data_IF_542769933688
#
_entry.id   IF_542769933688
#
_cell.length_a   1.000
_cell.length_b   1.000
_cell.length_c   1.000
_cell.angle_alpha   90.00
_cell.angle_beta   90.00
_cell.angle_gamma   90.00
#
_symmetry.space_group_name_H-M   'P 1'
#
loop_
_entity.id
_entity.type
_entity.pdbx_description
1 polymer ?
#
# COMPACT_ATOMS: atom_id res chain seq x y z
N UNK A 1 -22.14 35.24 29.71
CA UNK A 1 -20.67 35.07 30.10
C UNK A 1 -20.03 33.82 30.62
N UNK A 2 -21.12 33.05 31.30
CA UNK A 2 -20.24 31.97 32.21
C UNK A 2 -20.31 30.81 30.57
N UNK A 3 -21.35 30.14 29.97
CA UNK A 3 -21.18 29.02 28.35
C UNK A 3 -20.28 29.35 27.82
N UNK A 4 -19.56 30.50 27.27
CA UNK A 4 -18.06 31.23 26.50
C UNK A 4 -17.29 30.41 26.81
N UNK A 5 -16.84 30.15 28.40
CA UNK A 5 -15.64 29.89 29.30
C UNK A 5 -15.57 28.42 29.34
N UNK A 6 -16.45 27.80 29.60
CA UNK A 6 -16.28 26.68 29.12
C UNK A 6 -16.41 25.64 27.52
N UNK A 7 -16.97 26.31 27.37
CA UNK A 7 -16.48 26.00 25.63
C UNK A 7 -15.58 25.99 25.59
N UNK A 8 -14.53 27.01 25.61
CA UNK A 8 -13.18 27.69 25.29
C UNK A 8 -12.32 26.71 25.99
N UNK A 9 -12.39 26.12 27.14
CA UNK A 9 -11.73 25.09 27.68
C UNK A 9 -11.52 23.53 27.23
N UNK A 10 -12.86 23.52 26.70
CA UNK A 10 -13.10 21.72 26.72
C UNK A 10 -12.28 22.20 24.91
N UNK A 11 -12.72 23.46 24.43
CA UNK A 11 -11.76 23.79 23.02
C UNK A 11 -10.37 23.19 23.24
N UNK A 12 -9.58 23.95 24.14
CA UNK A 12 -8.42 23.51 24.96
C UNK A 12 -7.77 22.25 24.90
N UNK A 13 -8.59 21.35 25.91
CA UNK A 13 -8.36 20.21 25.66
C UNK A 13 -8.38 19.44 25.13
N UNK A 14 -9.50 19.71 23.98
CA UNK A 14 -9.52 18.71 22.76
C UNK A 14 -8.16 18.62 22.14
N UNK A 15 -7.68 20.06 21.95
CA UNK A 15 -6.74 20.65 21.07
C UNK A 15 -5.40 19.98 21.88
N UNK A 16 -5.27 19.79 22.74
CA UNK A 16 -3.91 19.34 23.59
C UNK A 16 -3.79 17.74 23.76
N UNK A 17 -5.36 17.11 23.42
CA UNK A 17 -5.50 15.62 23.28
C UNK A 17 -5.06 15.13 21.79
N UNK A 18 -5.02 16.06 20.61
CA UNK A 18 -5.14 15.87 19.48
C UNK A 18 -3.02 15.66 19.59
N UNK A 19 -3.06 16.10 19.84
CA UNK A 19 -1.37 16.20 19.85
C UNK A 19 -0.25 15.02 20.11
N UNK A 20 -0.97 14.76 20.81
CA UNK A 20 -0.43 13.26 21.93
C UNK A 20 -0.66 11.93 20.45
N UNK A 21 -1.49 12.01 19.48
CA UNK A 21 -1.36 10.74 19.08
C UNK A 21 -0.30 10.45 17.51
N UNK A 22 0.77 10.04 17.79
CA UNK A 22 1.81 9.63 17.32
C UNK A 22 1.63 8.31 16.52
N UNK A 23 0.79 7.96 15.75
CA UNK A 23 1.41 7.02 14.38
C UNK A 23 2.56 6.61 14.08
N UNK A 24 3.52 5.90 14.61
CA UNK A 24 4.19 5.11 14.35
C UNK A 24 4.24 3.74 13.51
N UNK A 25 4.55 3.49 12.24
CA UNK A 25 4.59 2.52 11.14
C UNK A 25 5.90 2.67 11.13
N UNK A 26 6.14 0.59 10.82
CA UNK A 26 7.53 0.24 10.45
C UNK A 26 7.55 -0.88 9.99
N UNK A 27 8.14 -1.13 8.93
CA UNK A 27 8.20 -2.15 7.93
C UNK A 27 9.39 -2.99 8.64
N UNK A 28 9.15 -4.22 8.86
CA UNK A 28 10.74 -5.02 9.61
C UNK A 28 10.76 -6.25 8.85
N UNK A 29 10.15 -6.64 7.92
CA UNK A 29 9.99 -7.71 7.31
C UNK A 29 9.37 -7.44 5.77
N UNK A 30 9.65 -8.33 4.28
CA UNK A 30 9.05 -8.49 3.13
C UNK A 30 9.59 -9.91 2.78
N UNK A 31 8.72 -10.47 1.85
CA UNK A 31 8.55 -11.98 1.54
C UNK A 31 7.57 -11.62 0.45
N UNK A 32 8.33 -11.76 -0.66
CA UNK A 32 7.96 -11.75 -1.62
C UNK A 32 7.91 -13.45 -2.45
N UNK A 33 6.83 -14.07 -3.12
CA UNK A 33 6.69 -15.27 -3.84
C UNK A 33 6.04 -15.57 -5.01
N UNK A 34 6.66 -15.95 -6.19
CA UNK A 34 5.47 -16.05 -7.19
C UNK A 34 4.47 -17.42 -7.24
N UNK A 35 3.48 -17.29 -7.61
CA UNK A 35 2.21 -18.47 -7.38
C UNK A 35 2.49 -19.23 -9.29
N UNK A 36 3.18 -18.52 -9.75
CA UNK A 36 3.15 -19.18 -11.33
C UNK A 36 4.37 -18.24 -12.11
N UNK A 37 5.42 -18.95 -11.98
CA UNK A 37 6.66 -18.68 -12.26
C UNK A 37 7.07 -18.71 -13.35
N UNK A 38 6.45 -19.46 -14.52
CA UNK A 38 6.29 -18.93 -15.87
C UNK A 38 5.53 -17.84 -16.04
N UNK A 39 4.90 -17.09 -15.52
CA UNK A 39 3.67 -16.13 -15.83
C UNK A 39 4.83 -15.11 -15.35
N UNK A 40 4.96 -15.27 -14.23
CA UNK A 40 6.04 -13.57 -13.48
C UNK A 40 6.89 -14.58 -12.32
N UNK A 41 7.84 -13.89 -12.11
CA UNK A 41 8.94 -13.97 -10.80
C UNK A 41 9.73 -12.95 -10.39
N UNK A 42 9.84 -12.86 -8.95
CA UNK A 42 10.52 -11.56 -9.01
C UNK A 42 12.16 -11.72 -8.88
N UNK A 43 12.70 -10.56 -9.55
CA UNK A 43 14.33 -11.05 -9.76
C UNK A 43 15.15 -10.11 -8.16
N UNK A 44 14.39 -9.36 -7.99
CA UNK A 44 14.71 -8.78 -6.00
C UNK A 44 13.64 -8.05 -5.71
N UNK A 45 13.74 -8.41 -4.09
CA UNK A 45 12.31 -8.20 -3.46
C UNK A 45 12.77 -7.89 -1.39
N UNK A 46 13.21 -7.08 -1.13
CA UNK A 46 14.18 -6.70 -0.02
C UNK A 46 13.69 -5.42 0.51
N UNK A 47 13.56 -5.09 1.74
CA UNK A 47 14.14 -3.88 2.86
C UNK A 47 15.13 -3.73 3.01
N UNK A 48 15.79 -2.47 2.34
CA UNK A 48 16.78 -1.87 2.59
C UNK A 48 16.83 -0.65 3.51
N UNK A 49 17.46 -0.64 5.13
CA UNK A 49 17.59 -0.45 6.16
C UNK A 49 18.71 0.96 6.14
N UNK A 50 18.61 2.50 5.79
CA UNK A 50 19.65 3.35 5.69
C UNK A 50 19.61 3.84 6.49
N UNK A 51 18.70 4.25 7.39
CA UNK A 51 18.69 4.48 8.99
C UNK A 51 17.93 3.81 9.41
N UNK A 52 18.38 4.14 11.18
CA UNK A 52 17.42 4.12 11.91
C UNK A 52 15.56 4.56 11.58
N UNK A 53 15.39 5.27 11.16
CA UNK A 53 13.95 5.80 10.50
C UNK A 53 13.71 5.58 9.46
N UNK A 54 14.55 5.96 8.20
CA UNK A 54 14.04 5.02 6.75
C UNK A 54 14.34 3.84 6.73
N UNK A 55 14.10 2.96 6.05
CA UNK A 55 13.78 1.73 5.41
C UNK A 55 13.02 1.99 3.91
N UNK A 56 13.71 1.44 3.06
CA UNK A 56 13.29 1.32 1.42
C UNK A 56 12.89 -0.02 1.07
N UNK A 57 11.62 0.14 0.32
CA UNK A 57 11.63 -0.84 -0.10
C UNK A 57 11.77 -0.90 -1.44
N UNK A 58 12.73 -2.27 -1.86
CA UNK A 58 12.50 -2.38 -3.28
C UNK A 58 12.43 -3.25 -3.77
N UNK A 59 11.70 -4.22 -5.45
CA UNK A 59 11.33 -5.07 -5.88
C UNK A 59 11.17 -4.78 -7.65
N UNK A 60 11.57 -5.33 -7.77
CA UNK A 60 11.44 -5.75 -9.30
C UNK A 60 10.89 -7.27 -9.62
N UNK A 61 10.14 -7.54 -10.53
CA UNK A 61 8.62 -8.42 -10.93
C UNK A 61 8.97 -8.48 -12.52
N UNK A 62 9.93 -9.71 -12.88
CA UNK A 62 9.77 -10.04 -14.48
C UNK A 62 8.59 -10.34 -14.88
N UNK A 63 7.91 -10.20 -16.22
CA UNK A 63 6.40 -10.45 -16.61
C UNK A 63 7.15 -11.15 -17.95
N UNK A 64 6.90 -12.74 -17.77
CA UNK A 64 7.34 -13.50 -18.76
C UNK A 64 6.60 -13.87 -20.15
N UNK A 65 5.22 -13.18 -19.25
CA UNK A 65 4.05 -13.47 -20.95
C UNK A 65 3.08 -12.45 -20.88
N UNK A 66 3.08 -11.78 -21.77
CA UNK A 66 3.18 -10.25 -22.63
C UNK A 66 2.21 -10.26 -23.55
N UNK A 67 0.84 -9.82 -24.12
CA UNK A 67 0.58 -8.19 -23.13
C UNK A 67 0.11 -8.49 -22.04
N UNK A 68 -0.19 -8.71 -20.81
CA UNK A 68 -1.19 -8.38 -19.27
C UNK A 68 -2.48 -7.10 -19.52
N UNK A 69 -3.73 -7.81 -19.73
CA UNK A 69 -4.36 -7.11 -20.26
C UNK A 69 -5.44 -7.28 -18.57
N UNK A 70 -5.51 -8.26 -17.47
CA UNK A 70 -6.17 -8.50 -16.59
C UNK A 70 -5.34 -8.91 -15.47
N UNK A 71 -5.58 -8.46 -13.79
CA UNK A 71 -5.11 -8.92 -13.06
C UNK A 71 -5.90 -9.02 -11.97
N UNK A 72 -5.94 -9.99 -11.34
CA UNK A 72 -6.56 -10.21 -10.29
C UNK A 72 -5.82 -10.16 -8.99
N UNK A 73 -5.95 -8.83 -8.24
CA UNK A 73 -5.07 -8.72 -6.92
C UNK A 73 -5.75 -8.56 -5.96
N UNK A 74 -5.46 -10.14 -5.35
CA UNK A 74 -6.51 -9.90 -3.44
C UNK A 74 -5.33 -9.28 -2.71
N UNK A 75 -5.71 -8.48 -1.92
CA UNK A 75 -5.44 -7.45 -0.94
C UNK A 75 -5.62 -7.90 0.32
N UNK A 76 -5.48 -7.70 1.59
CA UNK A 76 -5.71 -8.48 2.76
C UNK A 76 -4.77 -7.80 3.73
N UNK A 77 -5.32 -7.40 4.86
CA UNK A 77 -4.92 -6.47 5.74
C UNK A 77 -4.77 -8.16 7.22
N UNK A 78 -4.14 -7.74 7.76
CA UNK A 78 -4.01 -9.41 8.43
C UNK A 78 -3.32 -8.51 9.98
N UNK A 79 -4.29 -8.66 11.03
CA UNK A 79 -3.27 -8.14 12.58
C UNK A 79 -3.22 -9.67 13.06
N UNK A 80 -1.84 -9.53 13.98
CA UNK A 80 -1.47 -10.27 14.43
C UNK A 80 -2.13 -10.77 16.16
N UNK A 81 -2.94 -11.90 16.45
CA UNK A 81 -3.38 -12.02 17.92
C UNK A 81 -3.65 -13.82 17.94
N UNK A 82 -3.86 -14.95 18.58
CA UNK A 82 -3.93 -15.88 18.26
C UNK A 82 -3.80 -16.75 17.16
N UNK A 83 -2.98 -15.71 16.27
CA UNK A 83 -2.29 -16.63 14.74
C UNK A 83 -2.95 -14.89 13.77
N UNK A 84 -3.00 -15.15 12.92
CA UNK A 84 -2.93 -13.86 11.86
C UNK A 84 -4.13 -14.24 11.27
N UNK A 85 -5.39 -12.96 12.06
CA UNK A 85 -6.41 -12.91 11.77
C UNK A 85 -7.08 -11.77 10.32
N UNK A 86 -7.63 -11.88 9.44
CA UNK A 86 -8.11 -10.91 8.67
C UNK A 86 -8.43 -9.28 9.51
N UNK A 87 -8.17 -7.84 9.07
CA UNK A 87 -8.28 -6.52 9.87
C UNK A 87 -8.36 -5.98 8.99
N UNK A 88 -9.33 -5.35 9.29
CA UNK A 88 -10.37 -3.81 8.43
C UNK A 88 -10.54 -4.56 6.69
N UNK A 89 -9.38 -5.01 5.94
CA UNK A 89 -9.63 -4.92 4.57
C UNK A 89 -9.25 -6.45 3.99
N UNK A 90 -10.20 -6.75 3.34
CA UNK A 90 -9.80 -8.41 2.91
C UNK A 90 -10.51 -7.88 1.12
N UNK A 91 -10.09 -7.30 0.29
CA UNK A 91 -10.67 -7.17 -1.44
C UNK A 91 -10.31 -7.70 -2.56
N UNK A 92 -10.68 -8.16 -3.61
CA UNK A 92 -10.01 -8.40 -4.70
C UNK A 92 -10.16 -7.49 -5.91
N UNK A 93 -9.12 -6.49 -6.36
CA UNK A 93 -9.50 -6.02 -7.64
C UNK A 93 -8.89 -6.28 -8.64
N UNK A 94 -9.60 -5.88 -9.97
CA UNK A 94 -8.64 -5.90 -10.65
C UNK A 94 -8.19 -4.87 -11.14
N UNK A 95 -6.89 -5.21 -11.08
CA UNK A 95 -5.39 -3.94 -10.87
C UNK A 95 -5.42 -2.99 -12.49
N UNK A 96 -5.97 -4.27 -13.55
CA UNK A 96 -5.70 -3.33 -15.13
C UNK A 96 -7.15 -1.95 -15.29
N UNK A 97 -8.55 -2.46 -14.33
CA UNK A 97 -9.38 -2.07 -14.49
C UNK A 97 -9.16 -0.74 -13.56
N UNK A 98 -8.60 -1.01 -12.44
CA UNK A 98 -7.95 0.02 -11.64
C UNK A 98 -7.20 0.94 -12.28
N UNK A 99 -6.28 0.85 -12.46
CA UNK A 99 -4.91 1.98 -13.50
C UNK A 99 -5.92 2.69 -14.47
N UNK A 100 -6.76 2.15 -15.45
CA UNK A 100 -8.49 3.07 -16.26
C UNK A 100 -8.95 3.61 -15.13
N UNK A 101 -9.37 3.69 -14.22
CA UNK A 101 -10.22 4.47 -13.33
C UNK A 101 -10.08 4.26 -11.96
N UNK A 102 -8.51 5.49 -11.12
CA UNK A 102 -7.89 4.88 -10.31
C UNK A 102 -9.11 5.38 -9.19
N UNK A 103 -10.33 6.04 -9.47
CA UNK A 103 -11.58 6.66 -8.35
C UNK A 103 -11.97 5.82 -8.14
N UNK A 104 -12.36 4.37 -8.27
CA UNK A 104 -13.25 3.26 -8.37
C UNK A 104 -12.76 2.57 -7.11
N UNK A 105 -11.97 2.46 -5.87
CA UNK A 105 -11.51 2.12 -5.50
C UNK A 105 -10.92 2.99 -3.88
N UNK A 106 -11.50 3.70 -3.12
CA UNK A 106 -10.98 4.41 -2.11
C UNK A 106 -9.41 3.77 -0.94
N UNK A 107 -9.83 2.84 -0.63
CA UNK A 107 -8.80 1.72 0.13
C UNK A 107 -7.60 1.87 -0.90
N UNK A 108 -8.10 1.37 -2.17
CA UNK A 108 -6.72 0.77 -3.13
C UNK A 108 -5.83 2.04 -3.80
N UNK A 109 -6.24 3.38 -3.66
CA UNK A 109 -6.05 4.68 -3.82
C UNK A 109 -5.42 4.89 -3.09
N UNK A 110 -5.50 5.07 -1.55
CA UNK A 110 -4.78 5.06 -0.66
C UNK A 110 -3.49 4.31 -0.05
N UNK A 111 -3.35 3.11 -0.66
CA UNK A 111 -2.48 2.33 -0.97
C UNK A 111 -1.38 2.49 -2.45
N UNK A 112 -1.83 2.69 -3.46
CA UNK A 112 -1.56 2.80 -4.78
C UNK A 112 -0.49 4.48 -4.71
N UNK A 113 -1.60 5.33 -3.88
CA UNK A 113 -0.52 6.85 -3.60
C UNK A 113 0.45 6.81 -3.14
N UNK A 114 0.75 5.49 -1.96
CA UNK A 114 1.98 5.63 -1.65
C UNK A 114 3.35 4.69 -2.18
N UNK A 115 3.06 4.31 -3.03
CA UNK A 115 4.04 3.81 -4.34
C UNK A 115 4.10 4.15 -5.92
N UNK A 116 2.89 4.87 -6.11
CA UNK A 116 3.05 5.33 -7.33
C UNK A 116 4.49 5.72 -8.30
N UNK A 117 4.34 7.14 -7.61
CA UNK A 117 5.42 8.02 -7.42
C UNK A 117 6.84 7.57 -8.22
N UNK A 118 6.97 6.33 -6.93
CA UNK A 118 8.46 5.48 -6.97
C UNK A 118 8.29 4.40 -8.15
N UNK A 119 7.11 3.99 -9.03
CA UNK A 119 7.10 3.08 -9.58
C UNK A 119 7.14 3.22 -10.94
N UNK A 120 7.06 2.16 -11.75
CA UNK A 120 6.71 2.39 -13.15
C UNK A 120 5.44 1.78 -13.30
N UNK A 121 4.38 1.52 -12.20
CA UNK A 121 3.03 0.97 -12.65
C UNK A 121 2.23 1.99 -12.72
N UNK A 122 2.43 3.61 -13.39
CA UNK A 122 1.51 4.84 -13.76
C UNK A 122 0.93 4.95 -14.86
N UNK A 123 1.55 3.52 -16.00
CA UNK A 123 0.80 4.01 -17.07
C UNK A 123 -0.99 2.75 -17.06
N UNK A 124 -1.61 3.21 -17.92
CA UNK A 124 -3.05 2.17 -18.18
C UNK A 124 -2.58 0.61 -18.48
N UNK A 125 -3.11 -0.11 -18.38
CA UNK A 125 -2.98 -1.48 -19.29
C UNK A 125 -3.59 -1.37 -20.31
N UNK A 126 -2.91 -2.05 -21.22
CA UNK A 126 -2.01 -3.06 -21.56
C UNK A 126 -0.54 -3.28 -21.04
N UNK A 127 0.03 -3.97 -20.09
CA UNK A 127 1.60 -4.26 -19.86
C UNK A 127 1.90 -4.48 -21.34
N UNK A 128 2.90 -3.97 -22.17
CA UNK A 128 2.89 -4.49 -23.32
C UNK A 128 4.81 -4.48 -23.50
N UNK A 129 5.05 -3.35 -23.26
CA UNK A 129 6.26 -3.10 -23.31
C UNK A 129 7.44 -3.35 -22.22
N UNK A 130 6.41 -3.13 -20.62
CA UNK A 130 7.16 -3.49 -19.55
C UNK A 130 7.25 -4.72 -19.28
N UNK A 131 8.11 -5.44 -19.65
CA UNK A 131 8.89 -6.46 -19.05
C UNK A 131 8.83 -7.09 -17.26
N UNK A 132 8.85 -5.86 -17.24
CA UNK A 132 9.78 -5.33 -15.65
C UNK A 132 8.59 -4.47 -15.51
N UNK A 133 8.37 -4.92 -13.73
CA UNK A 133 7.14 -3.90 -12.85
C UNK A 133 8.80 -3.46 -11.76
N UNK A 134 8.77 -2.30 -11.30
CA UNK A 134 9.52 -2.02 -10.35
C UNK A 134 9.05 -1.16 -9.27
N UNK A 135 9.64 -1.27 -8.10
CA UNK A 135 8.87 -0.76 -7.23
C UNK A 135 9.79 -0.29 -5.57
#
# INVERSE_FOLDING_TARGET
MCCTLNVLVYLLVISHFVVEIACRVEFTNVKCNSVDKEFSDFEYCFLKSVNRTYKYLSLKVNLFQVPVTNVSTKFGLYKRFSGYKPFLYNLTVDACKYLKHQKSFPVVSYFYASFKDFSNLNHSCPFDVSKEMIL
#
